data_IF_137211244221
#
_entry.id   IF_137211244221
#
_cell.length_a   1.000
_cell.length_b   1.000
_cell.length_c   1.000
_cell.angle_alpha   90.00
_cell.angle_beta   90.00
_cell.angle_gamma   90.00
#
_symmetry.space_group_name_H-M   'P 1'
#
loop_
_entity.id
_entity.type
_entity.pdbx_description
1 polymer ?
#
# COMPACT_ATOMS: atom_id res chain seq x y z
N UNK A 1 11.20 4.09 14.47
CA UNK A 1 10.56 4.62 13.29
C UNK A 1 9.42 2.37 13.17
N UNK A 2 10.51 1.97 12.64
CA UNK A 2 9.97 1.09 12.30
C UNK A 2 9.01 0.39 13.70
N UNK A 3 9.36 -0.04 14.63
CA UNK A 3 8.87 -0.35 15.58
C UNK A 3 7.20 0.13 16.14
N UNK A 4 6.92 1.24 16.17
CA UNK A 4 5.64 1.66 15.80
C UNK A 4 4.46 1.17 14.70
N UNK A 5 4.98 1.08 13.59
CA UNK A 5 4.76 0.49 12.18
C UNK A 5 4.27 -1.45 12.27
N UNK A 6 5.72 -2.10 12.52
CA UNK A 6 5.57 -3.10 12.23
C UNK A 6 4.81 -3.40 14.21
N UNK A 7 5.51 -3.71 14.90
CA UNK A 7 5.32 -4.53 15.92
C UNK A 7 4.79 -2.97 17.35
N UNK A 8 4.20 -2.40 17.86
CA UNK A 8 4.33 -1.25 18.85
C UNK A 8 4.88 -1.45 20.41
N UNK A 9 4.86 -2.84 20.18
CA UNK A 9 5.49 -3.63 21.88
C UNK A 9 6.97 -3.42 21.50
N UNK A 10 7.67 -3.57 20.82
CA UNK A 10 8.97 -3.52 20.49
C UNK A 10 9.67 -1.73 20.52
N UNK A 11 8.56 -0.76 21.20
CA UNK A 11 8.60 0.22 21.57
C UNK A 11 9.28 0.27 23.60
N UNK A 12 8.72 -0.45 24.13
CA UNK A 12 9.14 -0.92 25.12
C UNK A 12 11.04 -1.42 25.10
N UNK A 13 11.17 -1.61 24.54
CA UNK A 13 12.66 -1.70 24.11
C UNK A 13 13.70 -0.57 23.86
N UNK A 14 12.95 -0.35 23.23
CA UNK A 14 13.81 1.28 22.57
C UNK A 14 15.38 2.22 23.71
N UNK A 15 15.06 1.44 24.50
CA UNK A 15 16.02 1.69 25.36
C UNK A 15 16.05 3.30 26.18
N UNK A 16 17.04 4.49 25.30
CA UNK A 16 17.45 5.36 25.59
C UNK A 16 16.16 6.11 24.08
N UNK A 17 16.74 7.73 24.48
CA UNK A 17 15.72 8.39 23.43
C UNK A 17 16.35 8.11 22.33
N UNK A 18 15.98 7.81 21.03
CA UNK A 18 16.30 8.27 19.43
C UNK A 18 16.10 8.42 18.59
N UNK A 19 16.64 9.28 17.42
CA UNK A 19 16.05 9.79 16.30
C UNK A 19 17.04 8.92 15.15
N UNK A 20 15.62 8.46 13.97
CA UNK A 20 15.58 7.91 12.52
C UNK A 20 15.30 9.23 11.59
N UNK A 21 16.42 9.34 10.80
CA UNK A 21 15.90 10.34 9.62
C UNK A 21 16.74 8.97 8.56
N UNK A 22 16.18 9.02 7.26
CA UNK A 22 16.41 8.51 5.94
C UNK A 22 15.46 8.86 4.94
N UNK A 23 15.81 8.01 4.12
CA UNK A 23 15.08 8.10 2.70
C UNK A 23 14.79 6.64 1.88
N UNK A 24 13.93 6.40 1.08
CA UNK A 24 13.84 5.50 0.54
C UNK A 24 12.78 5.64 -0.83
N UNK A 25 12.85 4.67 -1.75
CA UNK A 25 12.69 4.67 -2.57
C UNK A 25 12.09 3.28 -3.45
N UNK A 26 11.28 3.15 -4.55
CA UNK A 26 10.85 2.38 -5.52
C UNK A 26 11.15 2.16 -6.87
N UNK A 27 11.25 1.69 -7.59
CA UNK A 27 11.36 1.40 -8.91
C UNK A 27 10.44 0.19 -10.06
N UNK A 28 9.36 0.85 -10.18
CA UNK A 28 9.12 -0.28 -11.19
C UNK A 28 8.97 -1.22 -12.60
N UNK A 29 9.20 -2.16 -12.89
CA UNK A 29 9.40 -3.19 -14.26
C UNK A 29 8.31 -3.91 -14.23
N UNK A 30 7.27 -3.48 -14.37
CA UNK A 30 6.06 -4.28 -14.23
C UNK A 30 5.37 -4.48 -15.92
N UNK A 31 4.75 -5.35 -16.68
CA UNK A 31 4.56 -5.18 -17.93
C UNK A 31 3.23 -5.83 -17.90
N UNK A 32 2.41 -5.40 -18.91
CA UNK A 32 1.08 -5.62 -19.80
C UNK A 32 1.50 -5.99 -21.15
N UNK A 33 1.41 -7.54 -21.53
CA UNK A 33 1.71 -7.66 -22.50
C UNK A 33 3.53 -7.39 -22.86
N UNK A 34 3.75 -6.81 -23.73
CA UNK A 34 4.81 -6.65 -24.41
C UNK A 34 5.73 -5.34 -23.47
N UNK A 35 4.59 -4.26 -22.80
CA UNK A 35 4.86 -3.05 -22.90
C UNK A 35 5.15 -3.17 -20.91
N UNK A 36 5.99 -2.20 -20.65
CA UNK A 36 6.29 -1.71 -19.60
C UNK A 36 5.02 -0.89 -18.58
N UNK A 37 4.55 -0.83 -18.00
CA UNK A 37 3.15 -0.43 -17.55
C UNK A 37 3.65 1.40 -16.69
N UNK A 38 2.94 2.26 -17.04
CA UNK A 38 3.32 3.94 -16.39
C UNK A 38 2.40 3.59 -14.56
N UNK A 39 3.31 2.93 -13.83
CA UNK A 39 3.59 3.21 -12.42
C UNK A 39 4.29 4.27 -11.91
N UNK A 40 3.93 4.85 -10.55
CA UNK A 40 4.59 6.00 -10.06
C UNK A 40 5.40 5.09 -8.91
N UNK A 41 6.89 5.87 -9.39
CA UNK A 41 7.87 5.91 -8.79
C UNK A 41 8.22 6.34 -7.16
N UNK A 42 7.68 5.91 -6.00
CA UNK A 42 7.72 6.40 -4.74
C UNK A 42 8.46 6.88 -4.11
N UNK A 43 9.28 8.11 -4.13
CA UNK A 43 10.62 7.84 -3.48
C UNK A 43 10.11 8.99 -1.99
N UNK A 44 10.77 8.54 -0.98
CA UNK A 44 10.19 9.53 0.42
C UNK A 44 11.45 9.72 1.54
N UNK A 45 11.16 10.80 2.79
CA UNK A 45 11.89 10.71 3.81
C UNK A 45 11.00 10.05 4.44
N UNK A 46 11.95 9.49 5.62
CA UNK A 46 11.45 8.42 6.82
C UNK A 46 12.24 9.66 8.16
N UNK A 47 11.38 9.72 9.15
CA UNK A 47 11.48 9.95 10.43
C UNK A 47 11.12 9.28 11.16
N UNK A 48 12.14 9.03 11.95
CA UNK A 48 11.22 8.09 13.39
C UNK A 48 11.83 8.80 14.65
N UNK A 49 11.03 8.74 15.73
CA UNK A 49 11.36 9.04 17.23
C UNK A 49 11.09 8.18 18.41
N UNK A 50 11.75 8.29 19.23
CA UNK A 50 11.57 7.45 20.46
C UNK A 50 11.78 7.92 21.72
N UNK A 51 11.56 7.66 22.54
CA UNK A 51 11.32 8.02 24.17
C UNK A 51 10.62 7.51 25.05
N UNK A 52 11.70 7.49 26.45
CA UNK A 52 11.03 6.73 27.37
C UNK A 52 10.29 7.72 27.80
N UNK A 53 8.88 7.22 28.21
CA UNK A 53 7.88 8.58 29.04
C UNK A 53 8.53 8.61 30.33
N UNK A 54 8.56 10.13 30.40
CA UNK A 54 9.47 10.33 31.90
C UNK A 54 8.80 10.52 33.04
N UNK A 55 8.28 8.64 33.50
CA UNK A 55 7.18 8.88 34.32
C UNK A 55 7.96 8.67 35.63
N UNK A 56 7.93 8.35 36.68
CA UNK A 56 8.49 7.93 38.05
C UNK A 56 7.96 6.62 38.75
N UNK A 57 8.84 6.37 39.81
CA UNK A 57 7.97 5.01 40.65
C UNK A 57 8.13 3.94 40.02
N UNK A 58 6.66 3.16 40.26
CA UNK A 58 6.67 1.74 39.41
C UNK A 58 6.69 1.85 37.67
N UNK A 59 6.44 2.86 37.12
CA UNK A 59 6.97 3.05 35.56
C UNK A 59 7.31 3.62 34.91
N UNK A 60 8.89 3.58 36.21
CA UNK A 60 10.29 4.79 35.63
C UNK A 60 10.26 3.25 34.45
N UNK A 61 10.64 3.94 33.29
CA UNK A 61 11.22 2.98 32.11
C UNK A 61 10.71 1.99 31.74
N UNK A 62 9.59 1.69 32.12
CA UNK A 62 8.26 0.73 31.19
C UNK A 62 7.41 0.80 30.29
N UNK A 63 7.69 2.75 30.35
CA UNK A 63 6.57 3.52 29.13
C UNK A 63 7.43 3.83 28.04
N UNK A 64 7.46 3.14 26.91
CA UNK A 64 8.14 4.35 25.89
C UNK A 64 6.80 4.79 24.49
N UNK A 65 7.54 6.10 24.03
CA UNK A 65 6.49 6.30 23.58
C UNK A 65 7.33 6.16 22.26
N UNK A 66 6.62 6.58 20.72
CA UNK A 66 7.49 6.26 19.62
C UNK A 66 6.64 7.25 18.56
N UNK A 67 7.26 7.65 17.56
CA UNK A 67 6.64 8.38 16.43
C UNK A 67 7.29 8.32 15.48
N UNK A 68 6.62 7.66 14.11
CA UNK A 68 7.09 7.14 12.59
C UNK A 68 5.97 8.55 11.46
N UNK A 69 6.92 8.55 10.64
CA UNK A 69 6.49 9.84 9.76
C UNK A 69 7.33 9.09 8.64
N UNK A 70 6.28 8.89 7.25
CA UNK A 70 6.88 8.77 6.01
C UNK A 70 6.39 10.10 5.35
N UNK A 71 7.27 10.64 4.64
CA UNK A 71 6.95 12.33 3.80
C UNK A 71 7.24 12.50 2.43
N UNK A 72 6.33 12.37 1.32
CA UNK A 72 6.55 12.14 0.17
C UNK A 72 6.82 13.87 -0.14
N UNK A 73 8.13 13.96 -1.48
CA UNK A 73 7.91 15.13 -1.26
C UNK A 73 6.88 15.39 -2.99
N UNK A 74 6.38 16.70 -2.64
CA UNK A 74 5.50 17.07 -3.98
C UNK A 74 3.58 16.42 -3.61
N UNK A 75 3.50 15.62 -2.92
CA UNK A 75 1.93 14.83 -2.79
C UNK A 75 1.90 14.48 -1.01
N UNK A 76 0.40 14.76 -0.51
CA UNK A 76 -0.11 14.39 0.58
C UNK A 76 -0.66 13.07 0.40
N UNK A 77 -1.58 13.21 -0.75
CA UNK A 77 -2.38 11.40 -1.15
C UNK A 77 -2.63 11.89 -2.11
N UNK A 78 -2.42 10.67 -3.07
CA UNK A 78 -2.83 10.46 -4.67
C UNK A 78 -3.78 9.61 -4.70
N UNK A 79 -5.10 9.44 -5.77
CA UNK A 79 -5.66 8.78 -6.18
C UNK A 79 -5.96 8.82 -7.69
N UNK A 80 -6.00 7.48 -7.69
CA UNK A 80 -5.88 7.18 -9.15
C UNK A 80 -7.56 5.94 -9.87
N UNK A 81 -7.90 6.90 -10.52
CA UNK A 81 -9.44 6.39 -10.76
C UNK A 81 -9.13 5.65 -12.41
N UNK A 82 -9.29 4.11 -12.14
CA UNK A 82 -9.42 3.33 -13.41
C UNK A 82 -10.99 3.11 -14.06
N UNK A 83 -11.10 2.94 -14.85
CA UNK A 83 -12.37 2.26 -15.54
C UNK A 83 -11.74 0.53 -15.20
N UNK A 84 -13.15 -0.23 -14.78
CA UNK A 84 -13.10 -1.51 -14.80
C UNK A 84 -12.34 -2.33 -15.77
N UNK A 85 -12.40 -2.11 -17.05
CA UNK A 85 -11.94 -2.58 -17.67
C UNK A 85 -10.55 -2.45 -18.69
N UNK A 86 -10.07 -1.46 -17.72
CA UNK A 86 -8.77 -0.97 -18.09
C UNK A 86 -7.69 -2.26 -17.24
N UNK A 87 -6.25 -2.59 -17.90
CA UNK A 87 -5.47 -3.54 -17.31
C UNK A 87 -4.92 -2.60 -16.18
N UNK A 88 -5.10 -3.00 -14.84
CA UNK A 88 -3.94 -2.34 -14.42
C UNK A 88 -3.64 -3.26 -12.49
N UNK A 89 -2.43 -2.60 -11.99
CA UNK A 89 -2.25 -3.31 -11.27
C UNK A 89 -2.58 -2.95 -9.79
N UNK A 90 -3.60 -3.16 -9.06
CA UNK A 90 -4.33 -2.71 -7.70
C UNK A 90 -3.56 -2.33 -6.96
N UNK A 91 -2.87 -3.56 -6.69
CA UNK A 91 -2.01 -3.67 -5.33
C UNK A 91 -0.80 -2.56 -5.60
N UNK A 92 -0.18 -2.48 -6.49
CA UNK A 92 0.90 -1.10 -6.96
C UNK A 92 0.66 0.40 -6.78
N UNK A 93 -1.23 0.61 -7.59
CA UNK A 93 -1.34 2.30 -7.78
C UNK A 93 -1.83 2.55 -6.26
N UNK A 94 -1.08 3.82 -6.34
CA UNK A 94 -1.74 4.72 -5.37
C UNK A 94 -1.57 4.20 -3.96
N UNK A 95 -0.80 3.21 -3.46
CA UNK A 95 -0.94 2.49 -2.38
C UNK A 95 0.44 3.41 -1.26
N UNK A 96 1.22 4.07 -2.40
CA UNK A 96 2.63 4.15 -1.87
C UNK A 96 2.85 5.50 -1.73
N UNK A 97 1.66 6.36 -2.17
CA UNK A 97 1.70 7.74 -2.33
C UNK A 97 1.21 8.64 -1.45
N UNK A 98 1.61 8.17 -0.07
CA UNK A 98 0.52 8.91 1.19
C UNK A 98 1.62 9.24 2.28
N UNK A 99 1.12 10.36 2.85
CA UNK A 99 1.72 11.20 4.20
C UNK A 99 1.36 9.61 5.15
N UNK A 100 2.47 9.38 5.98
CA UNK A 100 1.92 8.30 6.96
C UNK A 100 2.27 8.71 7.98
N UNK A 101 1.66 8.91 9.39
CA UNK A 101 2.04 9.33 10.85
C UNK A 101 1.12 8.10 11.58
N UNK A 102 2.38 7.77 12.62
CA UNK A 102 2.45 6.83 13.32
C UNK A 102 3.03 6.54 14.80
N UNK A 103 2.20 7.65 15.57
CA UNK A 103 2.54 7.26 16.85
C UNK A 103 1.86 6.67 17.60
N UNK A 104 3.03 5.87 18.62
CA UNK A 104 2.75 4.81 19.49
C UNK A 104 3.29 5.13 20.81
N UNK A 105 2.66 3.65 21.87
CA UNK A 105 3.01 3.61 23.09
C UNK A 105 3.46 2.11 23.14
N UNK A 106 4.78 1.81 23.23
CA UNK A 106 4.96 0.42 24.05
C UNK A 106 5.32 0.26 25.79
N UNK A 107 4.92 -0.73 26.39
CA UNK A 107 4.75 -0.57 27.91
C UNK A 107 5.29 -1.89 27.91
N UNK A 108 6.32 -2.11 28.53
CA UNK A 108 6.79 -3.49 29.52
C UNK A 108 6.00 -3.50 30.70
N UNK A 109 5.62 -5.08 30.55
CA UNK A 109 4.20 -5.54 31.09
C UNK A 109 5.18 -6.61 32.19
N UNK A 110 6.20 -7.46 32.35
CA UNK A 110 7.29 -7.91 32.93
C UNK A 110 8.48 -8.09 32.20
N UNK A 111 9.66 -8.63 32.45
CA UNK A 111 11.15 -8.47 32.53
C UNK A 111 11.05 -9.39 30.57
N UNK A 112 10.13 -9.95 30.53
CA UNK A 112 9.82 -11.01 29.41
C UNK A 112 8.36 -10.52 28.56
N UNK A 113 7.68 -9.99 28.90
CA UNK A 113 6.46 -9.67 28.14
C UNK A 113 6.48 -8.28 27.77
N UNK A 114 5.97 -7.49 26.49
CA UNK A 114 5.70 -6.57 26.45
C UNK A 114 4.44 -6.42 24.90
N UNK A 115 3.82 -5.30 25.42
CA UNK A 115 2.84 -4.46 24.90
C UNK A 115 2.54 -3.44 24.37
N UNK A 116 1.57 -3.05 22.87
CA UNK A 116 1.87 -1.87 22.02
C UNK A 116 0.68 -1.55 21.51
N UNK A 117 0.57 -0.36 21.39
CA UNK A 117 -0.44 0.14 20.61
C UNK A 117 0.25 1.42 19.47
N UNK A 118 -0.33 1.56 18.43
CA UNK A 118 0.03 2.78 18.02
C UNK A 118 -1.31 2.80 16.89
N UNK A 119 -1.30 4.46 16.50
CA UNK A 119 -2.28 4.61 15.62
C UNK A 119 -1.55 5.49 14.17
N UNK A 120 -2.09 4.48 13.07
CA UNK A 120 -1.75 4.98 11.72
C UNK A 120 -2.73 5.90 10.91
N UNK A 121 -2.21 7.43 10.91
CA UNK A 121 -2.67 8.03 10.29
C UNK A 121 -2.54 8.34 9.10
N UNK A 122 -3.60 8.34 8.20
CA UNK A 122 -2.97 8.28 6.56
C UNK A 122 -4.08 9.96 6.09
N UNK A 123 -3.24 10.47 4.89
CA UNK A 123 -4.31 11.50 4.65
C UNK A 123 -5.47 10.66 3.74
N UNK A 124 -6.89 11.43 3.47
CA UNK A 124 -7.62 11.35 2.57
C UNK A 124 -7.99 12.49 1.71
N UNK A 125 -8.83 12.21 0.43
CA UNK A 125 -8.86 13.05 -0.08
C UNK A 125 -10.63 13.12 -0.24
N UNK A 126 -11.18 14.10 -0.33
CA UNK A 126 -12.33 15.24 -0.68
C UNK A 126 -12.70 15.96 -1.16
N UNK A 127 -13.87 16.03 -1.70
CA UNK A 127 -14.08 17.77 -2.07
C UNK A 127 -15.34 18.11 -2.87
N UNK A 128 -15.75 18.96 -3.65
CA UNK A 128 -16.26 19.60 -4.77
C UNK A 128 -15.78 20.37 -6.19
N UNK A 129 -15.68 19.86 -7.46
CA UNK A 129 -15.27 20.21 -8.43
C UNK A 129 -16.79 20.92 -9.35
N UNK A 130 -16.42 22.19 -9.49
CA UNK A 130 -17.17 23.36 -10.14
C UNK A 130 -16.62 23.31 -11.49
N UNK A 131 -17.60 23.25 -12.40
CA UNK A 131 -16.78 23.61 -13.68
C UNK A 131 -18.16 23.99 -14.69
N UNK A 132 -18.12 25.07 -14.98
CA UNK A 132 -18.73 26.36 -15.65
C UNK A 132 -18.10 27.27 -16.68
N UNK A 133 -19.11 27.17 -18.11
CA UNK A 133 -18.58 28.13 -19.07
C UNK A 133 -18.43 29.26 -18.58
N UNK A 134 -17.85 30.55 -18.68
CA UNK A 134 -18.07 31.41 -18.56
C UNK A 134 -18.21 32.19 -19.20
N UNK A 135 -19.02 33.33 -19.12
CA UNK A 135 -19.42 34.41 -20.05
C UNK A 135 -18.71 34.46 -21.55
N UNK A 136 -17.46 34.29 -21.25
CA UNK A 136 -16.69 34.59 -22.39
C UNK A 136 -15.83 33.39 -23.04
N UNK A 137 -16.77 32.02 -22.51
CA UNK A 137 -16.42 31.06 -23.25
C UNK A 137 -15.24 30.26 -22.21
N UNK A 138 -14.75 30.80 -21.62
CA UNK A 138 -13.38 30.25 -21.03
C UNK A 138 -14.30 29.49 -20.18
N UNK A 139 -13.31 28.06 -19.86
CA UNK A 139 -13.80 27.50 -18.93
C UNK A 139 -13.86 27.30 -17.43
N UNK A 140 -14.50 27.97 -16.80
CA UNK A 140 -14.21 28.32 -14.86
C UNK A 140 -13.84 26.98 -14.32
N UNK A 141 -13.29 26.67 -13.52
CA UNK A 141 -13.21 25.51 -12.36
C UNK A 141 -12.63 25.83 -11.30
N UNK A 142 -13.51 25.69 -10.38
CA UNK A 142 -13.32 25.86 -8.67
C UNK A 142 -13.43 24.67 -8.40
N UNK A 143 -12.33 24.14 -7.61
CA UNK A 143 -11.92 22.89 -6.35
C UNK A 143 -11.83 23.19 -5.22
N UNK A 144 -12.28 22.75 -4.28
CA UNK A 144 -13.24 22.93 -2.76
C UNK A 144 -12.37 21.79 -2.50
N UNK A 145 -11.01 21.27 -2.30
CA UNK A 145 -10.60 19.99 -1.41
C UNK A 145 -10.38 19.87 0.26
N UNK A 146 -11.13 18.88 0.95
CA UNK A 146 -11.20 18.34 1.85
C UNK A 146 -10.15 17.69 2.31
N UNK A 147 -9.17 17.60 2.98
CA UNK A 147 -8.35 16.49 3.32
C UNK A 147 -8.35 15.80 5.02
N UNK A 148 -9.43 14.98 4.72
CA UNK A 148 -9.53 14.10 6.21
C UNK A 148 -8.39 13.23 6.82
N UNK A 149 -8.59 13.11 7.71
CA UNK A 149 -7.29 12.26 8.46
C UNK A 149 -8.29 10.86 8.80
N UNK A 150 -7.62 9.67 8.41
CA UNK A 150 -8.33 8.67 9.05
C UNK A 150 -7.16 7.91 9.37
N UNK A 151 -7.58 6.86 11.34
CA UNK A 151 -6.69 6.32 11.80
C UNK A 151 -7.02 5.00 11.66
N UNK A 152 -5.90 4.16 11.83
CA UNK A 152 -6.11 2.42 12.37
C UNK A 152 -5.34 2.29 12.91
N UNK A 153 -5.60 1.26 14.42
CA UNK A 153 -4.92 0.87 14.90
C UNK A 153 -4.24 -0.22 14.70
N UNK A 154 -3.20 -0.14 15.23
CA UNK A 154 -2.05 -1.84 15.25
C UNK A 154 -1.48 -2.09 16.36
N UNK A 155 -2.21 -2.89 16.99
CA UNK A 155 -2.12 -3.66 18.35
C UNK A 155 -1.41 -4.72 18.08
N UNK A 156 -0.03 -4.61 19.24
CA UNK A 156 1.17 -5.39 19.42
C UNK A 156 1.46 -6.34 20.41
N UNK A 157 2.22 -7.16 20.52
CA UNK A 157 2.37 -8.28 21.53
C UNK A 157 4.13 -8.85 21.26
N UNK A 158 4.83 -8.98 21.79
CA UNK A 158 6.00 -9.66 22.25
C UNK A 158 5.93 -10.59 23.60
N UNK A 159 7.21 -11.43 23.83
CA UNK A 159 7.06 -12.64 24.78
C UNK A 159 8.39 -13.00 24.27
N UNK A 160 9.37 -13.12 25.63
CA UNK A 160 10.32 -13.90 25.35
C UNK A 160 10.31 -14.59 26.52
N UNK A 161 10.32 -16.29 26.00
CA UNK A 161 9.76 -17.35 26.80
C UNK A 161 11.58 -17.64 27.11
N UNK A 162 12.51 -18.12 26.49
CA UNK A 162 14.11 -17.95 26.69
C UNK A 162 14.57 -16.94 26.39
N UNK A 163 15.72 -16.81 26.80
CA UNK A 163 17.03 -15.76 26.03
C UNK A 163 16.97 -15.47 25.08
N UNK A 164 17.00 -17.16 24.68
CA UNK A 164 17.74 -16.96 22.88
C UNK A 164 16.11 -17.11 21.98
N UNK A 165 14.81 -17.00 22.85
CA UNK A 165 13.70 -16.70 21.88
C UNK A 165 12.66 -15.54 21.82
N UNK A 166 12.38 -15.30 21.02
CA UNK A 166 11.12 -14.40 20.47
C UNK A 166 9.58 -14.68 19.82
N UNK A 167 8.96 -14.33 20.73
CA UNK A 167 7.76 -14.61 19.86
C UNK A 167 6.90 -12.96 19.49
N UNK A 168 6.21 -12.81 18.66
CA UNK A 168 5.54 -11.45 18.67
C UNK A 168 4.29 -11.93 17.72
N UNK A 169 3.30 -11.02 18.01
CA UNK A 169 1.85 -11.15 17.63
C UNK A 169 1.32 -9.82 17.12
N UNK A 170 1.24 -9.54 16.04
CA UNK A 170 0.61 -7.87 15.95
C UNK A 170 -0.67 -8.11 14.46
N UNK A 171 -1.85 -7.37 15.75
CA UNK A 171 -3.02 -7.38 14.62
C UNK A 171 -3.07 -5.75 14.35
N UNK A 172 -3.40 -5.65 12.57
CA UNK A 172 -3.53 -4.23 12.34
C UNK A 172 -4.87 -4.25 11.61
N UNK A 173 -5.82 -3.02 11.92
CA UNK A 173 -6.69 -3.50 11.63
C UNK A 173 -7.38 -2.68 10.23
N UNK A 174 -8.20 -3.00 9.52
CA UNK A 174 -8.45 -2.15 7.95
C UNK A 174 -8.54 -1.39 8.26
N UNK A 175 -7.99 -0.48 7.39
CA UNK A 175 -7.81 0.91 6.53
C UNK A 175 -8.75 1.49 5.47
N UNK A 176 -9.50 1.88 5.50
CA UNK A 176 -10.30 2.54 3.99
C UNK A 176 -9.93 4.16 4.05
N UNK A 177 -9.70 4.82 3.36
CA UNK A 177 -10.03 6.21 3.05
C UNK A 177 -11.41 6.34 1.84
N UNK A 178 -12.01 6.62 2.68
CA UNK A 178 -13.05 6.70 0.99
C UNK A 178 -12.89 8.40 0.16
N UNK A 179 -12.91 8.46 -1.02
CA UNK A 179 -13.00 9.39 -1.77
C UNK A 179 -14.21 9.54 -1.88
N UNK A 180 -14.66 10.90 -2.11
CA UNK A 180 -16.21 11.10 -2.37
C UNK A 180 -16.11 12.41 -2.91
N UNK A 181 -16.14 13.28 -4.07
CA UNK A 181 -16.33 13.90 -5.11
C UNK A 181 -17.39 14.26 -5.68
N UNK A 182 -18.41 15.75 -5.55
CA UNK A 182 -19.23 16.07 -6.54
C UNK A 182 -18.86 17.19 -7.17
N UNK A 183 -19.11 16.73 -8.82
CA UNK A 183 -18.50 17.53 -9.92
C UNK A 183 -19.85 18.02 -10.08
N UNK A 184 -19.83 19.31 -10.44
CA UNK A 184 -20.99 20.03 -11.23
C UNK A 184 -20.93 20.29 -12.21
N UNK A 185 -21.10 20.69 -13.55
CA UNK A 185 -21.03 21.17 -14.63
C UNK A 185 -22.13 20.83 -15.81
N UNK A 186 -22.04 21.61 -16.64
CA UNK A 186 -23.31 22.41 -17.36
C UNK A 186 -22.76 21.95 -19.57
N UNK A 187 -23.93 21.37 -19.71
CA UNK A 187 -24.01 20.41 -21.17
C UNK A 187 -25.30 21.15 -21.52
N UNK A 188 -24.70 21.90 -23.13
CA UNK A 188 -26.26 22.57 -23.34
C UNK A 188 -26.93 23.46 -22.47
N UNK A 189 -26.25 23.73 -21.44
CA UNK A 189 -27.33 24.93 -20.77
C UNK A 189 -27.92 24.11 -19.87
N UNK A 190 -27.62 22.78 -19.99
CA UNK A 190 -28.23 21.77 -18.44
C UNK A 190 -27.60 21.68 -17.17
N UNK A 191 -27.61 21.89 -16.42
CA UNK A 191 -26.94 21.90 -15.41
C UNK A 191 -26.58 20.15 -15.02
N UNK A 192 -25.50 19.29 -14.44
CA UNK A 192 -25.51 17.69 -14.74
C UNK A 192 -24.22 17.78 -13.30
N UNK A 193 -24.81 17.21 -12.36
CA UNK A 193 -24.43 16.98 -11.40
C UNK A 193 -23.72 15.52 -11.12
N UNK A 194 -22.81 15.49 -11.09
CA UNK A 194 -22.10 13.84 -10.90
C UNK A 194 -21.26 13.46 -9.16
N UNK A 195 -21.89 12.45 -8.64
CA UNK A 195 -21.37 11.99 -7.56
C UNK A 195 -20.20 11.32 -7.79
N UNK A 196 -19.00 10.99 -7.28
CA UNK A 196 -17.86 10.34 -7.75
C UNK A 196 -17.75 9.85 -6.57
N UNK A 197 -17.57 8.30 -6.35
CA UNK A 197 -17.88 7.96 -5.16
C UNK A 197 -16.38 6.72 -5.29
N UNK A 198 -15.49 6.58 -4.53
CA UNK A 198 -14.12 5.34 -4.38
C UNK A 198 -13.66 5.31 -3.16
N UNK A 199 -13.13 4.00 -3.12
CA UNK A 199 -12.19 3.34 -1.99
C UNK A 199 -10.82 4.28 -2.63
N UNK A 200 -10.57 5.50 -2.38
CA UNK A 200 -8.90 6.24 -2.82
C UNK A 200 -7.84 4.98 -2.15
N UNK A 201 -7.99 4.78 -1.44
CA UNK A 201 -6.84 3.43 -0.67
C UNK A 201 -7.78 2.71 0.48
N UNK A 202 -6.73 1.18 0.57
CA UNK A 202 -7.36 -0.07 1.01
C UNK A 202 -6.44 -0.17 1.64
N UNK A 203 -6.20 -0.86 3.18
CA UNK A 203 -5.75 -2.04 3.70
C UNK A 203 -6.14 -2.84 4.43
N UNK A 204 -6.26 -4.15 4.30
CA UNK A 204 -6.88 -5.10 4.60
C UNK A 204 -6.78 -5.28 6.74
N UNK A 205 -7.12 -6.20 7.23
CA UNK A 205 -7.30 -6.25 8.01
C UNK A 205 -6.03 -7.12 8.38
N UNK A 206 -5.03 -7.54 9.68
CA UNK A 206 -3.85 -8.19 9.43
C UNK A 206 -3.51 -8.84 10.59
N UNK A 207 -3.41 -9.78 10.80
CA UNK A 207 -2.73 -11.09 11.71
C UNK A 207 -1.45 -11.39 11.30
N UNK A 208 -0.26 -10.72 12.14
CA UNK A 208 1.44 -11.48 11.69
C UNK A 208 1.66 -11.80 13.40
N UNK A 209 1.77 -13.43 12.65
CA UNK A 209 2.82 -14.16 14.04
C UNK A 209 4.29 -14.41 13.77
N UNK A 210 4.92 -14.17 14.74
CA UNK A 210 6.44 -14.11 14.55
C UNK A 210 7.46 -14.91 15.20
N UNK A 211 8.47 -15.28 14.61
CA UNK A 211 9.41 -15.93 16.08
C UNK A 211 10.68 -15.01 15.38
N UNK A 212 11.76 -15.22 16.53
CA UNK A 212 13.06 -14.96 16.26
C UNK A 212 13.83 -15.98 17.56
N UNK A 213 14.65 -16.54 16.37
CA UNK A 213 15.81 -16.93 17.56
C UNK A 213 17.34 -16.55 17.34
N UNK A 214 17.97 -16.41 18.51
CA UNK A 214 18.80 -14.97 19.05
C UNK A 214 19.84 -16.10 19.01
N UNK A 215 21.22 -16.60 18.42
CA UNK A 215 22.66 -17.33 19.09
C UNK A 215 23.69 -15.98 19.11
N UNK A 216 24.61 -16.38 19.80
CA UNK A 216 26.03 -15.83 19.42
C UNK A 216 26.19 -14.66 18.24
N UNK A 217 25.86 -16.03 17.30
CA UNK A 217 26.70 -15.54 16.15
C UNK A 217 25.45 -14.85 14.94
N UNK A 218 24.51 -15.10 14.79
CA UNK A 218 23.39 -14.60 14.51
C UNK A 218 21.70 -14.25 14.57
N UNK A 219 21.02 -13.53 13.98
CA UNK A 219 19.38 -14.52 15.13
C UNK A 219 19.13 -14.34 13.56
N UNK A 220 18.35 -15.60 13.82
CA UNK A 220 17.56 -15.72 12.29
C UNK A 220 15.77 -15.57 12.93
N UNK A 221 15.27 -15.11 12.13
CA UNK A 221 13.68 -15.11 11.97
C UNK A 221 12.87 -15.46 10.93
N UNK A 222 11.44 -15.99 11.53
CA UNK A 222 10.66 -16.02 10.33
C UNK A 222 9.24 -15.81 10.82
N UNK A 223 8.14 -15.24 9.86
CA UNK A 223 7.35 -14.50 10.26
C UNK A 223 6.03 -15.39 9.16
N UNK A 224 4.60 -15.12 9.62
CA UNK A 224 3.66 -15.75 9.24
C UNK A 224 2.87 -14.70 9.15
N UNK A 225 1.84 -13.89 7.68
CA UNK A 225 0.79 -13.03 7.71
C UNK A 225 -0.30 -13.62 7.13
N UNK A 226 -1.45 -13.28 7.50
CA UNK A 226 -2.93 -13.27 7.04
C UNK A 226 -3.43 -12.10 6.65
N UNK A 227 -4.03 -11.70 5.53
CA UNK A 227 -5.14 -10.25 5.67
C UNK A 227 -5.63 -10.22 4.75
N UNK A 228 -6.87 -9.98 5.35
CA UNK A 228 -8.39 -10.08 4.99
C UNK A 228 -8.44 -9.13 3.72
N UNK A 229 -8.45 -9.77 2.77
CA UNK A 229 -9.04 -8.65 1.37
C UNK A 229 -9.82 -8.66 0.89
N UNK A 230 -10.65 -9.97 1.43
CA UNK A 230 -11.99 -10.61 1.14
C UNK A 230 -13.35 -9.05 1.75
N UNK A 231 -12.65 -8.25 2.18
CA UNK A 231 -13.22 -6.80 2.93
C UNK A 231 -12.99 -5.70 1.43
N UNK A 232 -12.31 -5.75 0.68
CA UNK A 232 -11.80 -4.74 0.19
C UNK A 232 -13.19 -4.38 -1.19
N UNK A 233 -13.61 -3.14 -0.91
CA UNK A 233 -14.84 -2.80 -1.61
C UNK A 233 -14.68 -2.85 -3.58
N UNK A 234 -13.11 -2.98 -3.98
CA UNK A 234 -12.48 -2.90 -5.12
C UNK A 234 -12.14 -1.18 -5.50
N UNK A 235 -11.47 -0.71 -6.45
CA UNK A 235 -10.74 0.00 -6.76
C UNK A 235 -11.63 1.29 -7.81
N UNK A 236 -13.00 0.53 -8.34
CA UNK A 236 -13.45 1.92 -9.06
C UNK A 236 -14.13 2.52 -8.94
N UNK A 237 -14.31 3.84 -9.05
CA UNK A 237 -14.94 5.06 -8.97
C UNK A 237 -16.85 4.77 -9.26
N UNK A 238 -17.48 4.70 -8.29
CA UNK A 238 -18.90 4.62 -8.77
C UNK A 238 -19.18 6.27 -9.18
N UNK A 239 -20.01 6.43 -10.18
CA UNK A 239 -20.26 7.34 -10.76
C UNK A 239 -21.96 7.74 -10.79
N UNK A 240 -22.76 8.49 -10.06
CA UNK A 240 -24.01 8.40 -9.96
C UNK A 240 -24.11 10.09 -10.78
N UNK A 241 -25.36 10.09 -11.46
CA UNK A 241 -25.78 11.70 -12.00
C UNK A 241 -27.34 11.17 -12.24
N UNK A 242 -28.12 12.67 -11.62
CA UNK A 242 -29.22 12.41 -12.40
C UNK A 242 -29.48 13.45 -13.24
N UNK A 243 -29.78 12.94 -14.84
CA UNK A 243 -29.77 13.78 -16.10
C UNK A 243 -31.33 14.18 -16.17
N UNK A 244 -31.97 15.30 -16.08
CA UNK A 244 -32.97 15.60 -16.69
C UNK A 244 -33.84 14.95 -17.55
N UNK A 245 -33.35 14.83 -18.79
CA UNK A 245 -33.88 14.14 -19.79
C UNK A 245 -33.51 12.34 -19.52
N UNK A 246 -32.97 11.80 -19.45
CA UNK A 246 -32.78 10.66 -19.08
C UNK A 246 -32.44 9.62 -18.01
N UNK A 247 -33.08 10.69 -17.00
CA UNK A 247 -33.21 9.73 -15.54
C UNK A 247 -31.54 9.63 -15.04
N UNK A 248 -31.67 8.46 -13.67
CA UNK A 248 -30.30 8.27 -13.28
C UNK A 248 -29.38 7.32 -14.00
N UNK A 249 -28.10 7.65 -14.01
CA UNK A 249 -27.38 7.35 -14.66
C UNK A 249 -26.07 6.60 -13.67
N UNK A 250 -27.08 5.14 -13.66
CA UNK A 250 -26.02 4.72 -12.35
C UNK A 250 -25.30 3.51 -12.89
N UNK A 251 -24.20 3.19 -13.37
CA UNK A 251 -23.74 2.11 -13.99
C UNK A 251 -23.32 0.88 -12.73
N UNK A 252 -23.50 -0.27 -12.07
CA UNK A 252 -22.95 -1.18 -11.17
C UNK A 252 -22.02 -1.23 -11.56
N UNK A 253 -20.91 -0.86 -10.74
CA UNK A 253 -19.97 -1.52 -10.29
C UNK A 253 -19.66 -3.50 -10.71
N UNK A 254 -18.30 -3.75 -10.75
CA UNK A 254 -18.54 -4.89 -11.33
C UNK A 254 -18.05 -5.42 -10.07
N UNK A 255 -18.06 -6.84 -9.63
CA UNK A 255 -18.25 -7.48 -8.17
C UNK A 255 -17.23 -8.11 -8.47
N UNK A 256 -15.66 -7.67 -7.59
CA UNK A 256 -14.99 -8.61 -7.68
C UNK A 256 -14.38 -9.57 -6.51
N UNK A 257 -14.37 -10.84 -6.78
CA UNK A 257 -14.13 -11.98 -5.32
C UNK A 257 -12.79 -11.78 -5.38
N UNK A 258 -12.26 -10.76 -4.24
CA UNK A 258 -11.18 -10.54 -3.53
C UNK A 258 -10.97 -11.81 -2.83
N UNK A 259 -9.30 -12.52 -2.93
CA UNK A 259 -9.31 -13.32 -2.05
C UNK A 259 -8.19 -13.12 -0.86
N UNK A 260 -8.61 -13.54 0.17
CA UNK A 260 -7.78 -13.47 1.43
C UNK A 260 -6.25 -13.83 1.05
N UNK A 261 -4.93 -13.17 1.90
CA UNK A 261 -3.50 -13.78 1.21
C UNK A 261 -2.85 -14.40 2.32
N UNK A 262 -1.93 -14.82 2.20
CA UNK A 262 -1.17 -15.74 3.30
C UNK A 262 0.44 -15.26 2.90
N UNK A 263 1.26 -14.84 3.58
CA UNK A 263 2.70 -14.89 3.55
C UNK A 263 3.15 -15.51 4.71
N UNK A 264 4.17 -15.42 4.02
CA UNK A 264 5.73 -15.93 4.96
C UNK A 264 6.99 -14.94 4.84
N UNK A 265 7.43 -14.91 5.84
CA UNK A 265 8.77 -14.54 5.68
C UNK A 265 10.02 -15.08 6.36
N UNK A 266 11.34 -14.92 6.17
CA UNK A 266 12.16 -15.18 6.60
C UNK A 266 13.39 -14.46 6.91
N UNK A 267 14.26 -14.05 8.00
CA UNK A 267 15.59 -13.57 7.91
C UNK A 267 16.37 -13.82 8.87
N UNK A 268 17.54 -13.15 8.25
CA UNK A 268 18.89 -13.39 9.17
C UNK A 268 19.95 -11.71 9.63
N UNK A 269 19.96 -11.82 10.38
CA UNK A 269 20.83 -10.55 10.75
C UNK A 269 21.96 -10.99 11.72
N UNK A 270 23.45 -11.05 10.99
CA UNK A 270 24.61 -11.51 11.47
C UNK A 270 25.47 -10.24 11.89
N UNK A 271 25.83 -10.37 13.00
CA UNK A 271 26.89 -9.04 13.26
C UNK A 271 28.10 -9.86 13.09
N UNK A 272 29.25 -8.54 12.11
CA UNK A 272 30.80 -8.81 11.51
C UNK A 272 31.36 -7.85 12.01
N UNK A 273 31.74 -8.45 13.34
CA UNK A 273 32.68 -8.08 14.14
C UNK A 273 31.90 -7.04 15.44
N UNK A 274 32.26 -5.72 15.62
CA UNK A 274 31.53 -4.62 16.51
C UNK A 274 30.62 -3.51 15.56
N UNK A 275 31.19 -3.75 14.37
CA UNK A 275 30.91 -2.28 13.55
C UNK A 275 29.93 -2.55 12.22
N UNK A 276 29.85 -3.51 11.92
CA UNK A 276 29.20 -4.09 10.78
C UNK A 276 28.32 -5.17 10.90
N UNK A 277 26.65 -5.06 10.47
CA UNK A 277 25.34 -5.81 10.96
C UNK A 277 25.18 -6.58 9.44
N UNK A 278 25.18 -7.78 8.85
CA UNK A 278 24.95 -8.25 7.88
C UNK A 278 23.14 -8.61 8.13
N UNK A 279 22.54 -8.34 6.78
CA UNK A 279 20.96 -8.72 6.99
C UNK A 279 20.72 -9.42 5.58
N UNK A 280 19.91 -10.60 5.59
CA UNK A 280 19.29 -11.19 4.23
C UNK A 280 17.93 -11.52 4.73
N UNK A 281 17.09 -11.47 3.46
CA UNK A 281 16.01 -12.19 4.02
C UNK A 281 15.32 -12.43 2.80
N UNK A 282 13.83 -13.23 2.78
CA UNK A 282 12.87 -13.90 1.92
C UNK A 282 11.73 -13.68 2.14
N UNK A 283 10.83 -13.26 0.78
CA UNK A 283 9.35 -13.45 1.89
C UNK A 283 8.64 -13.78 0.21
N UNK A 284 7.47 -14.71 0.85
CA UNK A 284 6.70 -15.07 0.07
C UNK A 284 4.98 -14.63 0.28
N UNK A 285 4.09 -13.88 -0.78
CA UNK A 285 2.95 -13.33 -0.64
C UNK A 285 2.26 -14.11 -1.86
N UNK A 286 1.01 -14.60 -1.54
CA UNK A 286 -0.19 -14.98 -2.23
C UNK A 286 -1.01 -13.52 -2.86
N UNK A 287 -1.41 -13.79 -4.04
CA UNK A 287 -2.34 -12.33 -4.63
C UNK A 287 -3.85 -12.43 -4.00
N UNK A 288 -4.11 -11.28 -4.05
CA UNK A 288 -5.09 -10.65 -3.51
C UNK A 288 -6.42 -11.15 -4.82
N UNK A 289 -5.41 -10.69 -5.90
CA UNK A 289 -6.52 -10.54 -7.27
C UNK A 289 -7.16 -12.08 -7.62
N UNK A 290 -8.28 -12.34 -8.21
CA UNK A 290 -8.73 -13.72 -8.14
C UNK A 290 -8.26 -14.49 -9.85
N UNK A 291 -7.81 -15.53 -10.16
CA UNK A 291 -7.22 -15.91 -11.20
C UNK A 291 -8.28 -15.91 -12.59
N UNK A 292 -9.56 -15.81 -11.81
CA UNK A 292 -10.42 -15.58 -13.01
C UNK A 292 -11.53 -14.18 -12.93
N UNK A 293 -11.65 -13.67 -13.61
CA UNK A 293 -12.29 -12.52 -13.51
C UNK A 293 -13.62 -12.11 -14.47
N UNK A 294 -15.06 -13.04 -14.43
CA UNK A 294 -16.16 -12.36 -15.51
C UNK A 294 -16.08 -11.61 -14.94
N UNK A 295 -16.52 -11.27 -16.84
CA UNK A 295 -17.13 -9.55 -16.62
C UNK A 295 -15.94 -8.99 -17.51
N UNK A 296 -16.03 -7.41 -17.33
CA UNK A 296 -15.06 -6.38 -18.08
C UNK A 296 -13.85 -6.25 -17.18
N UNK A 297 -13.58 -6.67 -16.16
CA UNK A 297 -12.73 -6.26 -14.73
C UNK A 297 -11.01 -7.25 -15.49
N UNK A 298 -10.34 -6.56 -15.61
CA UNK A 298 -8.77 -6.84 -15.76
C UNK A 298 -8.12 -6.67 -14.63
N UNK A 299 -7.84 -6.96 -13.52
CA UNK A 299 -7.33 -6.75 -12.69
C UNK A 299 -6.10 -7.46 -12.48
N UNK A 300 -4.71 -6.94 -12.36
CA UNK A 300 -3.57 -7.61 -12.79
C UNK A 300 -2.67 -7.85 -11.47
N UNK A 301 -2.36 -8.97 -11.17
CA UNK A 301 -1.42 -9.27 -9.97
C UNK A 301 -0.86 -10.79 -10.03
N UNK A 302 0.18 -10.97 -9.48
CA UNK A 302 0.19 -12.24 -8.99
C UNK A 302 1.10 -12.89 -7.83
N UNK A 303 1.30 -13.54 -7.10
CA UNK A 303 2.03 -14.36 -6.33
C UNK A 303 3.60 -13.05 -6.35
N UNK A 304 4.05 -13.34 -4.81
CA UNK A 304 5.24 -12.21 -4.82
C UNK A 304 6.29 -12.86 -4.11
N UNK A 305 7.51 -13.21 -4.60
CA UNK A 305 8.77 -13.43 -3.87
C UNK A 305 9.37 -12.36 -3.76
N UNK A 306 10.06 -11.90 -2.44
CA UNK A 306 10.59 -11.16 -1.86
C UNK A 306 12.30 -11.15 -1.76
N UNK A 307 13.32 -10.75 -1.98
CA UNK A 307 14.58 -10.83 -2.04
C UNK A 307 15.05 -9.85 -1.29
N UNK A 308 15.65 -9.91 -0.08
CA UNK A 308 16.38 -8.56 0.11
C UNK A 308 17.19 -8.72 0.99
N UNK A 309 18.49 -7.41 0.95
CA UNK A 309 19.94 -7.49 1.45
C UNK A 309 19.95 -6.43 1.78
N UNK A 310 20.81 -5.92 3.31
CA UNK A 310 20.96 -4.76 3.78
C UNK A 310 22.66 -5.02 4.99
N UNK A 311 22.98 -3.51 4.95
CA UNK A 311 24.04 -3.44 5.58
C UNK A 311 24.01 -2.13 6.86
N UNK A 312 24.09 -2.51 7.79
CA UNK A 312 24.14 -1.62 9.31
C UNK A 312 25.84 -1.22 9.20
N UNK A 313 25.88 -0.35 9.25
CA UNK A 313 27.13 0.34 9.96
C UNK A 313 27.32 0.88 11.49
N UNK A 314 27.76 0.61 12.44
CA UNK A 314 27.92 1.34 13.93
C UNK A 314 29.08 1.96 14.15
N UNK A 315 28.78 2.89 14.11
CA UNK A 315 29.81 4.03 14.92
C UNK A 315 29.59 4.14 16.02
N UNK A 316 30.68 4.22 16.85
CA UNK A 316 30.46 4.32 18.49
C UNK A 316 30.70 5.57 18.92
N UNK A 317 31.07 6.60 18.13
CA UNK A 317 31.10 7.62 18.78
C UNK A 317 31.56 9.06 17.79
N UNK A 318 30.15 9.56 17.35
CA UNK A 318 30.00 11.01 16.79
C UNK A 318 29.75 11.75 18.34
N UNK A 319 30.61 12.74 18.74
CA UNK A 319 30.54 13.80 20.19
C UNK A 319 30.12 12.84 21.12
N UNK A 320 30.61 11.61 21.10
CA UNK A 320 30.06 10.69 22.30
C UNK A 320 28.61 9.92 22.24
N UNK A 321 27.88 10.18 20.96
CA UNK A 321 26.93 9.54 20.81
C UNK A 321 26.63 8.41 20.07
N UNK A 322 26.23 7.38 20.18
CA UNK A 322 26.16 6.21 19.45
C UNK A 322 25.26 6.60 17.52
N UNK A 323 25.95 6.58 16.23
CA UNK A 323 25.40 6.57 15.48
C UNK A 323 25.36 5.17 14.95
N UNK A 324 24.15 5.14 14.05
CA UNK A 324 24.05 3.72 13.18
C UNK A 324 23.70 3.74 11.94
N UNK A 325 24.41 3.89 10.96
CA UNK A 325 23.66 4.06 9.51
C UNK A 325 22.84 2.66 8.98
N UNK A 326 22.39 2.50 7.95
CA UNK A 326 21.31 1.51 7.64
C UNK A 326 21.26 1.05 6.12
N UNK A 327 22.23 0.65 5.21
CA UNK A 327 21.43 0.38 3.55
C UNK A 327 20.75 -0.63 3.44
N UNK A 328 19.68 -0.67 2.69
CA UNK A 328 18.88 -1.89 2.48
C UNK A 328 18.46 -2.01 1.16
N UNK A 329 18.30 -2.99 0.22
CA UNK A 329 17.88 -3.20 -1.27
C UNK A 329 16.86 -4.34 -1.24
N UNK A 330 16.06 -4.38 -1.65
CA UNK A 330 15.08 -5.83 -2.26
C UNK A 330 14.46 -5.53 -3.63
N UNK A 331 14.28 -6.92 -4.12
CA UNK A 331 13.61 -7.25 -5.38
C UNK A 331 12.53 -7.79 -5.48
N UNK A 332 11.38 -7.53 -5.34
CA UNK A 332 10.32 -8.08 -5.65
C UNK A 332 9.34 -8.30 -6.67
N UNK A 333 9.48 -10.35 -7.02
CA UNK A 333 9.02 -10.64 -7.84
C UNK A 333 8.07 -11.10 -8.29
N UNK A 334 6.90 -10.61 -9.11
CA UNK A 334 5.68 -10.56 -9.32
C UNK A 334 5.71 -11.73 -10.26
N UNK A 335 5.14 -13.07 -9.71
CA UNK A 335 4.84 -14.37 -11.08
C UNK A 335 4.08 -13.67 -12.05
N UNK A 336 4.79 -14.35 -13.44
CA UNK A 336 3.83 -13.61 -14.16
C UNK A 336 2.51 -14.66 -14.28
N UNK A 337 1.47 -13.96 -14.60
CA UNK A 337 -0.39 -14.48 -15.07
C UNK A 337 -0.74 -14.33 -16.62
N UNK A 338 -1.32 -14.83 -16.79
CA UNK A 338 -2.11 -15.10 -18.30
C UNK A 338 -3.49 -14.79 -17.97
N UNK A 339 -4.32 -13.79 -18.04
CA UNK A 339 -5.33 -13.61 -18.12
C UNK A 339 -6.32 -13.64 -19.20
N UNK A 340 -7.05 -14.57 -19.13
CA UNK A 340 -8.17 -15.02 -20.71
C UNK A 340 -9.17 -15.02 -20.53
N UNK A 341 -10.09 -14.36 -21.69
CA UNK A 341 -11.46 -13.64 -21.22
C UNK A 341 -11.96 -15.30 -21.91
N UNK A 342 -13.70 -15.14 -21.91
CA UNK A 342 -14.22 -15.79 -23.04
C UNK A 342 -14.85 -14.95 -23.62
N UNK A 343 -14.95 -14.87 -25.31
CA UNK A 343 -15.50 -13.95 -26.19
C UNK A 343 -16.45 -14.92 -26.84
N UNK A 344 -17.76 -13.79 -26.43
CA UNK A 344 -19.08 -14.46 -26.62
C UNK A 344 -19.95 -13.80 -28.58
N UNK A 345 -20.53 -14.23 -29.63
CA UNK A 345 -20.68 -13.97 -29.99
C UNK A 345 -22.35 -13.06 -29.86
N UNK A 346 -22.63 -12.09 -30.84
CA UNK A 346 -23.60 -11.15 -29.87
C UNK A 346 -24.85 -11.83 -29.69
N UNK A 347 -25.22 -11.43 -28.61
CA UNK A 347 -26.26 -11.79 -27.98
C UNK A 347 -26.52 -13.79 -27.31
N UNK A 348 -25.18 -14.09 -27.57
CA UNK A 348 -24.72 -15.35 -26.79
C UNK A 348 -25.07 -15.35 -25.53
N UNK A 349 -24.81 -14.95 -24.85
CA UNK A 349 -24.58 -15.03 -23.27
C UNK A 349 -25.77 -13.95 -22.75
N UNK A 350 -26.94 -13.65 -23.28
CA UNK A 350 -28.01 -13.48 -23.46
C UNK A 350 -28.53 -11.94 -21.97
N UNK A 351 -27.40 -11.73 -21.81
CA UNK A 351 -27.51 -10.32 -21.07
C UNK A 351 -27.98 -8.62 -21.16
N UNK A 352 -28.01 -9.25 -22.95
CA UNK A 352 -28.23 -7.84 -23.58
C UNK A 352 -27.12 -6.53 -23.74
N UNK A 353 -26.37 -6.85 -23.13
CA UNK A 353 -24.82 -5.92 -22.72
C UNK A 353 -23.39 -6.74 -23.18
N UNK A 354 -22.88 -6.50 -24.03
CA UNK A 354 -21.97 -7.74 -24.38
C UNK A 354 -20.01 -7.09 -24.31
N UNK A 355 -20.36 -6.80 -23.17
CA UNK A 355 -19.46 -5.66 -22.39
C UNK A 355 -17.84 -6.47 -22.73
N UNK A 356 -17.65 -7.42 -22.86
CA UNK A 356 -15.83 -7.49 -23.42
C UNK A 356 -16.27 -8.22 -25.10
N UNK A 357 -17.16 -8.22 -25.63
CA UNK A 357 -17.46 -8.77 -26.62
C UNK A 357 -17.23 -7.61 -27.78
N UNK A 358 -17.77 -6.11 -27.36
CA UNK A 358 -17.81 -5.10 -28.00
C UNK A 358 -16.49 -4.34 -28.14
N UNK A 359 -15.02 -4.86 -27.20
CA UNK A 359 -13.93 -4.73 -27.03
C UNK A 359 -13.83 -5.23 -28.60
N UNK A 360 -13.42 -3.88 -29.82
CA UNK A 360 -13.20 -3.84 -31.10
C UNK A 360 -11.53 -4.63 -30.88
N UNK A 361 -11.61 -5.59 -31.43
CA UNK A 361 -10.10 -6.13 -31.97
C UNK A 361 -9.01 -5.19 -32.38
N UNK A 362 -8.15 -4.37 -32.08
CA UNK A 362 -7.05 -3.74 -32.84
C UNK A 362 -6.66 -4.25 -34.13
N UNK A 363 -7.03 -4.13 -35.17
CA UNK A 363 -6.91 -4.92 -36.50
C UNK A 363 -5.85 -4.10 -37.21
N UNK A 364 -4.84 -4.28 -37.55
CA UNK A 364 -3.66 -3.12 -38.22
C UNK A 364 -4.11 -3.18 -39.47
N UNK A 365 -5.30 -4.02 -39.99
CA UNK A 365 -5.80 -3.72 -41.20
C UNK A 365 -7.09 -3.06 -41.56
N UNK A 366 -7.40 -2.56 -40.52
CA UNK A 366 -8.66 -1.70 -40.09
C UNK A 366 -8.47 -0.49 -39.55
N UNK A 367 -8.42 0.41 -40.50
CA UNK A 367 -8.08 2.23 -39.70
C UNK A 367 -9.65 2.47 -38.61
N UNK A 368 -10.58 1.85 -38.81
CA UNK A 368 -11.54 1.95 -37.55
C UNK A 368 -11.40 1.60 -36.16
N UNK A 369 -10.49 0.43 -36.39
CA UNK A 369 -10.25 -0.06 -35.06
C UNK A 369 -9.05 0.23 -34.47
N UNK A 370 -8.17 0.99 -34.87
CA UNK A 370 -7.11 1.38 -34.46
C UNK A 370 -6.96 1.99 -33.44
N UNK A 371 -6.40 1.44 -32.11
CA UNK A 371 -6.25 2.46 -30.80
C UNK A 371 -7.79 2.18 -29.90
N UNK A 372 -8.89 1.39 -30.66
CA UNK A 372 -9.98 1.09 -30.05
C UNK A 372 -9.92 0.14 -28.89
N UNK A 373 -8.75 -0.70 -28.76
CA UNK A 373 -8.40 -1.42 -27.74
C UNK A 373 -7.71 -1.06 -26.71
N UNK A 374 -7.88 1.08 -26.10
CA UNK A 374 -7.33 1.44 -25.23
C UNK A 374 -6.92 1.19 -23.78
N UNK A 375 -8.57 0.28 -23.15
CA UNK A 375 -8.77 -0.60 -22.46
C UNK A 375 -8.58 -1.79 -21.71
N UNK A 376 -8.00 -2.82 -22.90
CA UNK A 376 -7.92 -3.88 -23.05
C UNK A 376 -6.84 -3.86 -24.21
N UNK A 377 -5.68 -4.00 -23.78
CA UNK A 377 -4.60 -4.24 -25.20
C UNK A 377 -4.18 -5.82 -24.96
N UNK A 378 -4.38 -6.24 -25.83
CA UNK A 378 -4.30 -8.19 -25.78
C UNK A 378 -5.29 -8.96 -26.02
N UNK A 379 -6.88 -8.38 -25.35
CA UNK A 379 -7.79 -8.95 -25.65
C UNK A 379 -7.50 -10.35 -26.77
N UNK A 380 -8.03 -11.56 -26.81
CA UNK A 380 -8.68 -11.79 -25.21
C UNK A 380 -7.78 -12.17 -24.35
N UNK A 381 -6.51 -12.21 -24.39
CA UNK A 381 -5.29 -12.41 -23.59
C UNK A 381 -4.44 -11.34 -22.90
N UNK A 382 -4.28 -10.93 -21.73
CA UNK A 382 -3.22 -10.57 -21.35
C UNK A 382 -2.35 -10.74 -19.91
N UNK A 383 -0.99 -11.20 -20.90
CA UNK A 383 0.27 -11.48 -20.22
C UNK A 383 0.12 -10.44 -18.82
N UNK A 384 0.80 -10.36 -17.50
CA UNK A 384 1.12 -9.62 -16.97
C UNK A 384 2.41 -10.52 -15.60
N UNK A 385 3.13 -9.46 -15.26
CA UNK A 385 4.57 -10.00 -14.20
C UNK A 385 5.59 -8.99 -14.54
N UNK A 386 6.47 -9.14 -13.70
CA UNK A 386 7.84 -8.54 -13.86
C UNK A 386 8.48 -8.39 -12.23
N UNK A 387 8.98 -6.95 -12.10
CA UNK A 387 10.25 -6.83 -10.83
C UNK A 387 9.36 -5.49 -9.90
N UNK A 388 9.74 -5.45 -9.17
CA UNK A 388 9.67 -3.66 -8.15
C UNK A 388 10.73 -3.87 -7.37
N UNK A 389 12.02 -3.13 -7.76
CA UNK A 389 12.79 -2.96 -6.90
C UNK A 389 12.89 -1.61 -6.12
N UNK A 390 13.41 -2.29 -4.88
CA UNK A 390 12.93 -1.00 -3.54
C UNK A 390 14.33 -0.68 -2.62
N UNK A 391 14.86 0.47 -2.91
CA UNK A 391 15.54 0.52 -1.39
C UNK A 391 15.64 1.97 -0.35
N UNK A 392 16.65 2.18 0.51
CA UNK A 392 16.31 3.07 1.49
C UNK A 392 17.79 2.61 2.12
N UNK A 393 18.26 4.17 2.32
CA UNK A 393 18.61 4.73 3.40
C UNK A 393 18.64 5.05 4.90
N UNK A 394 19.44 5.07 6.15
CA UNK A 394 18.60 5.36 7.39
C UNK A 394 19.53 5.77 8.15
N UNK A 395 19.86 6.62 8.93
CA UNK A 395 20.33 7.13 9.88
C UNK A 395 19.60 7.00 11.51
N UNK A 396 20.20 6.51 12.12
CA UNK A 396 19.77 6.52 13.72
C UNK A 396 20.84 6.89 14.77
N UNK A 397 20.13 8.07 15.45
CA UNK A 397 21.49 8.55 16.50
C UNK A 397 20.46 8.60 17.56
N UNK A 398 21.39 7.63 19.09
CA UNK A 398 20.80 7.41 20.05
C UNK A 398 21.18 9.23 20.63
N UNK A 399 20.21 9.87 21.32
CA UNK A 399 20.86 11.08 21.83
C UNK A 399 20.53 11.35 23.62
#
# INVERSE_FOLDING_TARGET
MAASLVNPAGLARSGGKRLTLGAQGAFSNLHINDRRTDLSEPAGGVFGLTAPAPLGGALAGRIHVGLGMYVLPGSIARIVARYPDEPFYPYYQGRTERLVIVPGVGVRVTSRFEVGVAANFMAGLGGALQASEGSTRALDARVDEKVPAVARVIAGAAWRPLDALRVGLVFRQRFEVPFATRAETEVAGEPIDLDLRASGQFSPSQLVAGVAWLTSAATVSADVTFARWSAYPGPFVEVKSELPLVGPLAGELPTVPWKDTFGGKLGVEAPLGDAVILRGGYAFETSPVPAEQPGVTNLLDGPRHTIAAGVGLVHTRVKGKRVRLDLHLQTQIVQGRTLRKTVFAPGEDGDGFDGLRDEVTDNANDPATQGAQISNPGFPRIDSGGQVFAGGLTMEVEL
#
